data_IF_090777255883
#
_entry.id   IF_090777255883
#
_cell.length_a   1.000
_cell.length_b   1.000
_cell.length_c   1.000
_cell.angle_alpha   90.00
_cell.angle_beta   90.00
_cell.angle_gamma   90.00
#
_symmetry.space_group_name_H-M   'P 1'
#
loop_
_entity.id
_entity.type
_entity.pdbx_description
1 polymer ?
#
# COMPACT_ATOMS: atom_id res chain seq x y z
N UNK A 1 -24.78 10.81 5.99
CA UNK A 1 -23.69 11.07 5.49
C UNK A 1 -23.50 12.04 5.92
N UNK A 2 -22.49 12.76 6.28
CA UNK A 2 -21.79 13.96 6.56
C UNK A 2 -21.12 13.91 5.23
N UNK A 3 -21.12 15.33 4.73
CA UNK A 3 -20.71 15.47 3.49
C UNK A 3 -18.93 15.21 3.17
N UNK A 4 -18.44 16.13 4.15
CA UNK A 4 -16.97 15.25 4.24
C UNK A 4 -16.72 14.18 3.87
N UNK A 5 -17.86 12.97 4.60
CA UNK A 5 -17.32 11.40 4.09
C UNK A 5 -17.94 10.96 2.62
N UNK A 6 -19.06 11.87 2.34
CA UNK A 6 -18.82 11.33 1.04
C UNK A 6 -18.00 12.24 0.03
N UNK A 7 -17.37 13.44 0.42
CA UNK A 7 -16.46 13.82 -0.54
C UNK A 7 -15.19 12.60 -0.53
N UNK A 8 -14.42 12.72 0.65
CA UNK A 8 -13.78 11.20 1.24
C UNK A 8 -13.93 10.29 0.25
N UNK A 9 -14.86 9.31 0.39
CA UNK A 9 -15.54 8.58 -0.31
C UNK A 9 -15.40 8.40 -1.95
N UNK A 10 -16.00 9.47 -2.01
CA UNK A 10 -15.57 9.73 -3.58
C UNK A 10 -14.54 9.70 -4.02
N UNK A 11 -13.66 10.32 -3.45
CA UNK A 11 -12.43 11.07 -4.23
C UNK A 11 -11.61 9.14 -3.89
N UNK A 12 -11.47 8.98 -2.92
CA UNK A 12 -11.16 7.50 -2.53
C UNK A 12 -11.47 6.84 -3.66
N UNK A 13 -12.48 6.32 -3.65
CA UNK A 13 -13.01 5.67 -5.47
C UNK A 13 -12.85 5.63 -6.35
N UNK A 14 -12.99 7.04 -6.90
CA UNK A 14 -12.51 7.37 -8.11
C UNK A 14 -11.06 7.44 -8.54
N UNK A 15 -10.07 7.83 -7.28
CA UNK A 15 -8.15 7.57 -7.22
C UNK A 15 -8.29 5.86 -7.74
N UNK A 16 -8.98 4.90 -6.58
CA UNK A 16 -8.33 3.70 -6.56
C UNK A 16 -9.00 3.09 -7.79
N UNK A 17 -10.38 3.40 -7.92
CA UNK A 17 -10.37 2.51 -9.58
C UNK A 17 -9.63 3.14 -10.83
N UNK A 18 -9.38 3.88 -10.93
CA UNK A 18 -8.41 4.56 -11.76
C UNK A 18 -7.01 4.09 -12.03
N UNK A 19 -6.68 4.08 -10.14
CA UNK A 19 -4.69 3.33 -10.31
C UNK A 19 -5.65 1.57 -10.32
N UNK A 20 -6.32 0.96 -10.25
CA UNK A 20 -6.11 -0.19 -10.50
C UNK A 20 -6.64 -0.48 -12.23
N UNK A 21 -7.14 0.38 -12.78
CA UNK A 21 -7.13 0.13 -14.11
C UNK A 21 -5.74 0.77 -14.81
N UNK A 22 -4.56 1.79 -13.98
CA UNK A 22 -3.48 1.49 -14.43
C UNK A 22 -2.77 0.53 -14.13
N UNK A 23 -2.54 0.02 -12.66
CA UNK A 23 -2.42 -1.24 -12.28
C UNK A 23 -2.00 -2.58 -12.97
N UNK A 24 -3.52 -2.69 -13.30
CA UNK A 24 -4.43 -3.96 -14.52
C UNK A 24 -3.09 -4.20 -15.77
N UNK A 25 -3.29 -2.51 -16.34
CA UNK A 25 -2.66 -2.66 -17.77
C UNK A 25 -1.29 -2.53 -17.93
N UNK A 26 -0.32 -1.74 -17.30
CA UNK A 26 0.75 -0.98 -16.94
C UNK A 26 1.84 -1.30 -16.06
N UNK A 27 1.35 -2.07 -14.85
CA UNK A 27 2.25 -2.28 -13.44
C UNK A 27 2.54 -1.59 -12.80
N UNK A 28 2.08 0.07 -13.07
CA UNK A 28 2.22 1.42 -12.70
C UNK A 28 0.88 2.13 -12.26
N UNK A 29 1.52 2.56 -11.92
CA UNK A 29 0.67 3.45 -11.08
C UNK A 29 0.93 5.05 -11.12
N UNK A 30 0.29 5.93 -11.67
CA UNK A 30 0.53 7.19 -11.47
C UNK A 30 1.01 8.23 -10.12
N UNK A 31 1.79 8.46 -9.52
CA UNK A 31 1.91 9.24 -8.77
C UNK A 31 1.26 10.28 -8.35
N UNK A 32 1.15 11.18 -9.20
CA UNK A 32 0.02 12.30 -9.37
C UNK A 32 -1.69 12.04 -8.65
N UNK A 33 -1.87 10.80 -8.98
CA UNK A 33 -2.80 10.06 -8.26
C UNK A 33 -2.77 10.30 -7.29
N UNK A 34 -1.62 10.03 -6.31
CA UNK A 34 -1.71 9.84 -5.06
C UNK A 34 -1.63 11.08 -4.31
N UNK A 35 -0.54 11.88 -4.97
CA UNK A 35 -0.51 13.69 -4.69
C UNK A 35 -2.04 14.03 -4.63
N UNK A 36 -2.44 13.77 -5.43
CA UNK A 36 -3.97 14.86 -5.48
C UNK A 36 -4.83 14.42 -4.37
N UNK A 37 -5.05 12.54 -4.48
CA UNK A 37 -6.42 12.88 -4.15
C UNK A 37 -5.37 12.46 -1.90
N UNK A 38 -4.36 12.70 -1.58
CA UNK A 38 -3.51 12.84 0.02
C UNK A 38 -3.72 13.42 -0.02
N UNK A 39 -3.62 14.35 -0.60
CA UNK A 39 -3.57 16.25 -0.44
C UNK A 39 -4.88 16.91 -0.54
N UNK A 40 -5.62 16.13 -0.95
CA UNK A 40 -7.35 16.11 -1.01
C UNK A 40 -7.73 15.77 0.65
N UNK A 41 -7.26 14.64 0.81
CA UNK A 41 -7.32 14.20 2.70
C UNK A 41 -6.70 15.23 3.27
N UNK A 42 -5.23 15.43 3.50
CA UNK A 42 -5.18 16.28 4.50
C UNK A 42 -5.79 17.79 4.43
N UNK A 43 -6.60 18.18 3.43
CA UNK A 43 -7.18 19.06 3.63
C UNK A 43 -8.56 19.19 3.48
N UNK A 44 -9.05 18.01 3.86
CA UNK A 44 -10.65 17.97 4.31
C UNK A 44 -10.59 17.30 6.22
N UNK A 45 -8.72 17.02 6.06
CA UNK A 45 -9.09 16.70 7.92
C UNK A 45 -8.95 17.91 8.27
N UNK A 46 -8.06 18.88 7.41
CA UNK A 46 -7.86 20.34 8.23
C UNK A 46 -8.91 20.79 8.16
N UNK A 47 -9.90 20.95 7.27
CA UNK A 47 -11.21 21.81 7.67
C UNK A 47 -12.36 21.13 8.26
N UNK A 48 -12.16 19.95 8.50
CA UNK A 48 -12.80 19.27 9.87
C UNK A 48 -12.22 19.77 11.08
N UNK A 49 -11.13 19.65 11.27
CA UNK A 49 -10.53 20.16 12.58
C UNK A 49 -10.80 21.92 12.93
N UNK A 50 -11.03 22.32 11.67
CA UNK A 50 -11.39 23.78 11.68
C UNK A 50 -12.99 24.35 11.79
N UNK A 51 -13.90 23.21 11.52
CA UNK A 51 -15.03 23.21 12.06
C UNK A 51 -15.56 22.96 13.28
N UNK A 52 -14.66 22.06 13.95
CA UNK A 52 -14.98 21.55 15.97
C UNK A 52 -13.88 22.73 16.73
N UNK A 53 -13.46 23.91 16.05
CA UNK A 53 -12.76 25.19 16.55
C UNK A 53 -11.70 24.78 17.22
N UNK A 54 -10.82 24.16 16.19
CA UNK A 54 -9.25 23.63 16.34
C UNK A 54 -8.67 24.56 16.70
N UNK A 55 -7.47 25.04 17.65
CA UNK A 55 -6.88 25.50 17.50
C UNK A 55 -5.72 26.03 16.77
N UNK A 56 -5.04 26.89 16.78
CA UNK A 56 -3.81 27.24 15.43
C UNK A 56 -2.67 25.88 15.92
N UNK A 57 -2.49 25.14 16.76
CA UNK A 57 -1.46 24.58 17.33
C UNK A 57 -1.72 23.24 16.91
N UNK A 58 -3.25 22.62 17.03
CA UNK A 58 -3.81 21.85 16.77
C UNK A 58 -3.69 21.48 15.26
N UNK A 59 -3.89 22.56 14.38
CA UNK A 59 -3.84 22.46 12.97
C UNK A 59 -2.33 22.38 12.34
N UNK A 60 -1.11 22.95 12.91
CA UNK A 60 0.05 22.56 12.61
C UNK A 60 0.32 21.47 12.90
N UNK A 61 -0.38 20.28 13.69
CA UNK A 61 0.01 18.58 13.89
C UNK A 61 -0.28 18.16 12.31
N UNK A 62 -1.36 18.72 11.47
CA UNK A 62 -1.69 18.40 10.63
C UNK A 62 -0.31 17.91 9.06
N UNK A 63 0.78 18.94 9.84
CA UNK A 63 2.01 18.95 9.13
C UNK A 63 3.02 18.01 9.18
N UNK A 64 2.82 17.17 9.94
CA UNK A 64 3.89 15.60 10.07
C UNK A 64 2.84 14.47 9.08
N UNK A 65 1.67 14.36 9.07
CA UNK A 65 0.87 13.45 8.47
C UNK A 65 1.15 13.89 6.54
N UNK A 66 1.32 15.04 6.68
CA UNK A 66 1.48 15.57 5.11
C UNK A 66 2.98 15.78 4.55
N UNK A 67 3.82 15.66 5.61
CA UNK A 67 5.48 15.55 5.26
C UNK A 67 5.82 14.74 5.37
N UNK A 68 4.98 13.29 6.00
CA UNK A 68 5.50 12.16 5.88
C UNK A 68 5.03 11.27 4.64
N UNK A 69 3.83 12.09 3.48
CA UNK A 69 3.62 11.42 2.60
C UNK A 69 3.54 11.87 1.65
N UNK A 70 4.14 13.24 1.65
CA UNK A 70 4.75 13.93 0.43
C UNK A 70 6.23 13.69 0.23
N UNK A 71 6.88 13.21 1.75
CA UNK A 71 8.02 12.77 1.36
C UNK A 71 8.15 11.44 0.67
N UNK A 72 7.16 10.84 0.32
CA UNK A 72 7.65 9.31 -0.43
C UNK A 72 7.52 9.66 -1.77
N UNK A 73 7.13 10.54 -1.99
CA UNK A 73 7.67 11.19 -3.65
C UNK A 73 8.82 12.17 -4.03
N UNK A 74 9.51 12.21 -3.04
CA UNK A 74 10.52 13.34 -2.75
C UNK A 74 11.93 12.70 -2.49
N UNK A 75 12.81 12.67 -3.72
CA UNK A 75 14.20 12.50 -3.60
C UNK A 75 15.03 13.34 -3.45
N UNK A 76 15.33 13.80 -1.97
CA UNK A 76 16.24 15.14 -1.40
C UNK A 76 17.27 15.04 -2.03
N UNK A 77 18.00 13.72 -2.44
CA UNK A 77 19.33 14.05 -2.77
C UNK A 77 19.48 14.27 -4.23
N UNK A 78 18.71 14.05 -4.96
CA UNK A 78 18.80 14.81 -6.43
C UNK A 78 18.57 16.64 -6.37
N UNK A 79 17.47 16.31 -5.59
CA UNK A 79 17.04 18.39 -5.60
C UNK A 79 18.24 19.07 -4.80
N UNK A 80 19.19 18.97 -3.60
CA UNK A 80 19.71 19.53 -3.01
C UNK A 80 21.18 18.94 -2.47
N UNK A 81 21.50 17.68 -2.64
CA UNK A 81 22.36 16.81 -2.73
C UNK A 81 22.98 16.90 -1.20
N UNK A 82 23.76 16.84 -0.74
CA UNK A 82 23.97 16.44 0.92
C UNK A 82 23.27 17.16 1.90
N UNK A 83 22.56 18.63 1.03
CA UNK A 83 22.21 19.49 2.18
C UNK A 83 20.61 19.35 2.36
N UNK A 84 19.89 18.67 1.10
CA UNK A 84 18.80 17.94 1.02
C UNK A 84 18.08 17.07 1.55
N UNK A 85 19.61 16.28 2.33
CA UNK A 85 18.74 15.13 3.71
C UNK A 85 18.75 15.80 4.80
N UNK A 86 19.65 17.04 5.03
CA UNK A 86 19.73 18.06 6.60
C UNK A 86 18.09 18.73 6.35
N UNK A 87 18.20 19.13 5.54
CA UNK A 87 16.34 20.18 5.54
C UNK A 87 15.32 19.08 5.59
N UNK A 88 15.69 17.94 5.16
CA UNK A 88 14.77 16.67 5.07
C UNK A 88 14.40 16.32 6.51
N UNK A 89 15.24 16.02 7.02
CA UNK A 89 15.52 15.83 8.44
C UNK A 89 14.97 17.24 9.53
N UNK A 90 15.48 17.98 9.13
CA UNK A 90 15.31 19.48 9.77
C UNK A 90 13.50 20.14 9.62
N UNK A 91 12.91 19.84 8.61
CA UNK A 91 11.58 20.00 8.40
C UNK A 91 10.83 18.98 8.93
N UNK A 92 11.35 17.76 8.73
CA UNK A 92 10.61 16.63 9.42
C UNK A 92 10.68 16.59 11.00
N UNK A 93 11.86 16.91 11.82
CA UNK A 93 11.42 16.94 13.05
C UNK A 93 10.73 18.56 13.42
N UNK A 94 10.74 19.58 13.07
CA UNK A 94 9.83 20.55 12.76
C UNK A 94 8.35 19.94 12.88
N UNK A 95 8.16 18.91 11.92
CA UNK A 95 6.95 18.84 11.89
C UNK A 95 6.10 17.83 12.75
N UNK A 96 7.27 17.30 13.58
CA UNK A 96 7.47 16.06 14.86
C UNK A 96 7.33 17.10 16.10
N UNK A 97 7.60 18.04 16.00
CA UNK A 97 7.78 19.15 17.13
C UNK A 97 6.43 19.74 17.72
N UNK A 98 6.16 20.33 16.14
CA UNK A 98 4.35 20.86 16.37
C UNK A 98 3.31 19.75 16.60
N UNK A 99 3.47 18.66 16.31
CA UNK A 99 2.77 17.47 16.64
C UNK A 99 2.51 17.03 17.95
N UNK A 100 4.01 16.44 18.47
CA UNK A 100 4.37 16.67 20.26
C UNK A 100 4.00 18.06 21.06
N UNK A 101 3.89 18.68 20.66
CA UNK A 101 3.44 19.86 21.29
C UNK A 101 2.58 20.00 21.06
N UNK A 102 1.25 20.01 20.51
CA UNK A 102 -0.17 19.63 20.02
C UNK A 102 -0.79 19.08 20.73
N UNK A 103 -0.19 17.62 20.92
CA UNK A 103 -0.55 16.98 21.94
C UNK A 103 -0.03 16.93 23.31
N UNK A 104 0.52 17.86 23.43
CA UNK A 104 1.10 17.80 25.30
C UNK A 104 0.41 18.73 25.43
N UNK A 105 0.20 19.73 25.00
CA UNK A 105 -0.79 21.19 25.04
C UNK A 105 -2.18 20.71 25.41
N UNK A 106 -2.65 19.90 24.57
CA UNK A 106 -4.10 19.34 24.50
C UNK A 106 -4.16 18.19 24.79
N UNK A 107 -4.12 17.80 26.17
CA UNK A 107 -4.21 16.32 26.44
C UNK A 107 -5.77 15.85 26.45
N UNK A 108 -5.91 14.77 25.56
CA UNK A 108 -7.34 14.18 25.45
C UNK A 108 -7.90 14.92 24.15
N UNK A 109 -7.01 15.94 23.06
CA UNK A 109 -7.82 16.67 22.60
C UNK A 109 -8.14 15.86 21.40
N UNK A 110 -8.90 15.52 20.73
CA UNK A 110 -9.90 14.72 19.74
C UNK A 110 -8.92 15.33 18.12
N UNK A 111 -8.11 16.24 17.98
CA UNK A 111 -8.08 16.68 16.45
C UNK A 111 -6.72 16.53 16.60
N UNK A 112 -5.36 16.76 18.12
CA UNK A 112 -4.10 16.39 18.17
C UNK A 112 -4.32 15.10 18.18
N UNK A 113 -5.28 13.92 18.73
CA UNK A 113 -4.39 12.57 18.94
C UNK A 113 -5.12 12.12 17.57
N UNK A 114 -6.27 12.88 16.69
CA UNK A 114 -6.41 12.48 15.22
C UNK A 114 -5.27 12.67 14.02
N UNK A 115 -4.49 13.53 14.11
CA UNK A 115 -3.06 13.77 13.28
C UNK A 115 -2.24 13.29 13.96
N UNK A 116 -1.86 12.95 15.41
CA UNK A 116 -0.75 12.14 15.69
C UNK A 116 -1.04 10.38 14.96
N UNK A 117 -2.10 10.32 15.45
CA UNK A 117 -2.86 8.54 14.75
C UNK A 117 -2.51 8.80 12.99
N UNK A 118 -2.85 9.47 12.34
CA UNK A 118 -2.86 9.89 11.11
C UNK A 118 -1.25 9.52 10.97
N UNK A 119 0.07 10.38 11.78
CA UNK A 119 1.53 10.35 11.63
C UNK A 119 1.64 8.81 12.34
N UNK A 120 1.43 8.40 13.06
CA UNK A 120 2.25 7.10 13.23
C UNK A 120 1.58 5.92 12.64
N UNK A 121 0.18 6.35 11.98
CA UNK A 121 0.29 5.18 10.64
C UNK A 121 0.88 4.73 9.44
N UNK A 122 0.98 6.72 9.06
CA UNK A 122 2.42 6.52 7.99
C UNK A 122 3.65 6.16 8.07
N UNK A 123 3.85 6.11 9.28
CA UNK A 123 5.20 5.68 9.96
C UNK A 123 5.10 4.12 9.93
N UNK A 124 4.23 3.68 10.55
CA UNK A 124 3.66 1.95 10.53
C UNK A 124 4.16 1.62 8.75
N UNK A 125 3.30 2.71 8.20
CA UNK A 125 3.58 1.88 6.83
C UNK A 125 4.81 2.16 5.95
N UNK A 126 5.33 2.68 6.58
CA UNK A 126 6.87 3.26 6.10
C UNK A 126 7.99 2.51 6.68
N UNK A 127 7.29 1.67 7.82
CA UNK A 127 8.52 0.67 8.87
C UNK A 127 8.07 -0.71 8.01
N UNK A 128 6.65 -1.05 7.43
CA UNK A 128 6.55 -2.44 6.61
C UNK A 128 7.21 -2.00 5.08
N UNK A 129 7.37 -0.48 4.89
CA UNK A 129 8.04 -0.61 3.85
C UNK A 129 9.46 -0.80 3.69
N UNK A 130 10.68 -0.49 4.43
CA UNK A 130 11.55 -0.27 4.92
C UNK A 130 12.33 -1.88 5.15
N UNK A 131 11.15 -2.37 5.81
CA UNK A 131 11.37 -3.63 6.16
C UNK A 131 10.83 -5.17 4.92
N UNK A 132 11.05 -4.11 3.61
CA UNK A 132 10.56 -4.99 2.76
C UNK A 132 9.20 -5.92 2.75
N UNK A 133 8.57 -5.70 3.82
CA UNK A 133 6.95 -6.32 4.28
C UNK A 133 5.81 -6.08 2.74
N UNK A 134 5.99 -4.46 2.61
CA UNK A 134 5.64 -3.85 1.43
C UNK A 134 6.68 -3.76 0.31
N UNK A 135 6.56 -4.72 0.01
CA UNK A 135 7.39 -4.57 -1.30
C UNK A 135 7.22 -3.53 -2.41
N UNK A 136 5.99 -3.10 -3.14
CA UNK A 136 5.45 -2.47 -3.71
C UNK A 136 5.15 -0.59 -3.30
N UNK A 137 6.41 0.02 -4.17
CA UNK A 137 6.10 2.00 -3.49
C UNK A 137 4.71 2.18 -3.90
N UNK A 138 4.03 1.60 -4.79
CA UNK A 138 2.60 1.77 -5.15
C UNK A 138 2.01 1.61 -4.10
N UNK A 139 1.78 0.33 -3.77
CA UNK A 139 1.25 0.12 -2.60
C UNK A 139 1.05 0.48 -0.73
N UNK A 140 2.62 0.99 -0.87
CA UNK A 140 2.59 1.85 0.20
C UNK A 140 1.90 3.20 0.32
N UNK A 141 2.35 4.23 -1.03
CA UNK A 141 1.36 5.31 -1.20
C UNK A 141 0.38 5.18 -1.26
N UNK A 142 -0.64 4.20 -1.77
CA UNK A 142 -1.89 3.86 -1.63
C UNK A 142 -2.26 3.95 -0.33
N UNK A 143 -1.42 3.08 0.79
CA UNK A 143 -2.17 2.36 1.74
C UNK A 143 -1.87 4.46 2.73
N UNK A 144 -0.60 5.13 2.97
CA UNK A 144 -0.82 6.41 3.15
C UNK A 144 -1.59 7.12 2.63
N UNK A 145 -2.24 6.91 1.38
CA UNK A 145 -3.21 7.91 0.71
C UNK A 145 -4.92 7.77 1.69
N UNK A 146 -4.77 6.40 1.67
CA UNK A 146 -6.07 5.93 2.86
C UNK A 146 -6.41 6.23 3.93
N UNK A 147 -4.87 6.17 4.92
CA UNK A 147 -4.82 7.04 5.96
C UNK A 147 -5.33 8.24 5.78
N UNK A 148 -4.44 9.03 5.12
CA UNK A 148 -5.17 10.68 5.06
C UNK A 148 -6.46 11.24 4.75
N UNK A 149 -7.22 9.93 3.99
CA UNK A 149 -8.55 9.96 3.21
C UNK A 149 -9.76 9.60 4.21
N UNK A 150 -9.01 9.05 5.24
CA UNK A 150 -10.38 7.92 6.13
C UNK A 150 -8.94 7.90 7.52
N UNK A 151 -8.84 9.08 8.27
CA UNK A 151 -8.15 8.85 9.62
C UNK A 151 -8.92 8.22 10.39
N UNK A 152 -10.48 8.75 10.29
CA UNK A 152 -11.55 7.90 11.56
C UNK A 152 -12.29 6.71 10.65
N UNK A 153 -13.40 5.99 11.27
CA UNK A 153 -13.73 5.17 10.32
C UNK A 153 -15.31 5.96 9.74
N UNK A 154 -15.29 5.96 8.44
CA UNK A 154 -16.47 6.36 7.78
C UNK A 154 -17.64 6.03 8.27
N UNK A 155 -18.90 6.54 8.14
CA UNK A 155 -20.21 6.08 8.51
C UNK A 155 -20.54 4.85 7.37
N UNK A 156 -20.56 3.69 7.74
CA UNK A 156 -20.82 2.39 6.42
C UNK A 156 -22.19 2.46 6.17
N UNK A 157 -22.14 2.04 4.97
CA UNK A 157 -24.04 2.12 4.41
C UNK A 157 -24.91 1.11 5.07
N UNK A 158 -24.11 0.16 5.35
CA UNK A 158 -25.17 -1.20 5.68
C UNK A 158 -24.54 -1.56 6.98
N UNK A 159 -23.32 -1.57 7.29
CA UNK A 159 -22.88 -1.98 8.82
C UNK A 159 -23.05 -1.06 9.97
N UNK A 160 -21.93 -1.53 10.73
CA UNK A 160 -21.67 -0.59 11.77
C UNK A 160 -20.37 0.35 12.19
N UNK A 161 -20.17 1.13 12.51
CA UNK A 161 -18.91 1.79 13.06
C UNK A 161 -18.15 1.02 13.95
N UNK A 162 -16.82 0.70 14.14
CA UNK A 162 -16.35 -0.06 15.45
C UNK A 162 -16.40 1.06 16.44
N UNK A 163 -16.40 0.62 17.82
CA UNK A 163 -15.82 1.01 18.78
C UNK A 163 -14.87 1.78 18.53
N UNK A 164 -14.69 2.71 19.53
CA UNK A 164 -13.71 3.49 19.82
C UNK A 164 -12.21 2.85 20.46
N UNK A 165 -12.40 2.05 20.72
CA UNK A 165 -11.13 0.95 20.84
C UNK A 165 -10.93 -0.09 19.60
N UNK A 166 -11.37 -0.15 19.15
CA UNK A 166 -11.34 -1.38 17.80
C UNK A 166 -10.68 -0.09 16.58
N UNK A 167 -11.35 0.62 16.78
CA UNK A 167 -11.04 1.92 15.56
C UNK A 167 -9.69 2.18 15.53
N UNK A 168 -9.24 2.53 17.19
CA UNK A 168 -7.48 3.10 17.45
C UNK A 168 -6.72 2.01 17.28
N UNK A 169 -7.08 0.76 17.72
CA UNK A 169 -6.10 -0.92 16.98
C UNK A 169 -5.99 -0.90 15.78
N UNK A 170 -7.18 -0.79 15.59
CA UNK A 170 -7.70 -1.52 14.02
C UNK A 170 -7.91 -0.43 13.17
N UNK A 171 -7.33 0.35 12.66
CA UNK A 171 -7.68 1.43 11.89
C UNK A 171 -8.05 0.79 10.27
N UNK A 172 -9.04 2.02 9.73
CA UNK A 172 -9.61 1.90 8.84
C UNK A 172 -8.52 1.59 7.28
N UNK A 173 -7.81 1.76 7.41
CA UNK A 173 -6.31 1.52 6.05
C UNK A 173 -6.09 -0.12 6.64
N UNK A 174 -6.02 -0.77 8.10
CA UNK A 174 -5.73 -2.13 7.91
C UNK A 174 -6.86 -3.17 8.03
N UNK A 175 -7.95 -2.61 7.91
CA UNK A 175 -9.30 -3.10 7.71
C UNK A 175 -9.35 -3.87 6.27
N UNK A 176 -8.85 -2.62 5.39
CA UNK A 176 -8.71 -2.54 3.65
C UNK A 176 -7.61 -3.62 3.64
N UNK A 177 -6.28 -3.85 4.31
CA UNK A 177 -5.39 -4.07 3.78
C UNK A 177 -5.84 -5.46 4.08
N UNK A 178 -6.57 -5.78 5.37
CA UNK A 178 -6.89 -7.32 5.64
C UNK A 178 -7.63 -7.92 4.56
N UNK A 179 -8.86 -7.25 4.19
CA UNK A 179 -9.67 -7.85 3.09
C UNK A 179 -8.86 -8.07 1.82
N UNK A 180 -8.45 -7.12 1.40
CA UNK A 180 -6.81 -7.45 0.32
C UNK A 180 -6.34 -8.49 0.32
N UNK A 181 -5.42 -8.77 1.32
CA UNK A 181 -5.10 -9.83 1.85
C UNK A 181 -5.59 -11.15 1.84
N UNK A 182 -6.82 -11.48 2.40
CA UNK A 182 -8.15 -12.26 2.67
C UNK A 182 -8.03 -12.79 0.97
N UNK A 183 -8.19 -11.37 -0.22
CA UNK A 183 -8.42 -12.02 -1.70
C UNK A 183 -7.27 -12.32 -2.10
N UNK A 184 -6.10 -11.39 -2.13
CA UNK A 184 -4.98 -12.27 -2.49
C UNK A 184 -4.33 -14.12 -2.02
N UNK A 185 -5.04 -14.20 -1.15
CA UNK A 185 -4.40 -15.53 -0.58
C UNK A 185 -5.37 -16.20 -1.15
N UNK A 186 -6.49 -16.34 -1.96
CA UNK A 186 -7.78 -17.44 -3.12
C UNK A 186 -7.03 -17.15 -4.12
N UNK A 187 -5.86 -16.32 -4.62
CA UNK A 187 -4.87 -16.42 -5.70
C UNK A 187 -4.14 -17.40 -5.36
N UNK A 188 -3.58 -17.70 -4.19
CA UNK A 188 -2.51 -18.64 -3.48
C UNK A 188 -3.29 -19.87 -3.75
N UNK A 189 -4.63 -20.00 -3.13
CA UNK A 189 -5.26 -21.03 -3.11
C UNK A 189 -5.84 -21.39 -4.64
N UNK A 190 -5.82 -20.66 -5.42
CA UNK A 190 -6.16 -21.30 -6.74
C UNK A 190 -5.09 -21.59 -7.32
N UNK A 191 -3.79 -20.80 -7.21
CA UNK A 191 -2.53 -21.40 -8.45
C UNK A 191 -2.54 -23.11 -7.42
N UNK A 192 -2.74 -23.08 -6.27
CA UNK A 192 -2.68 -24.28 -5.17
C UNK A 192 -3.34 -25.67 -6.27
N UNK A 193 -4.61 -25.11 -6.39
CA UNK A 193 -5.67 -26.54 -7.12
C UNK A 193 -5.30 -26.01 -8.85
N UNK A 194 -5.09 -25.43 -9.26
CA UNK A 194 -4.64 -25.57 -10.91
C UNK A 194 -3.27 -26.54 -11.17
N UNK A 195 -2.46 -26.44 -10.17
CA UNK A 195 -1.49 -27.41 -10.46
C UNK A 195 -1.28 -28.56 -9.95
N UNK A 196 -2.53 -28.70 -8.83
CA UNK A 196 -2.53 -30.16 -8.52
C UNK A 196 -3.17 -31.05 -9.14
N UNK A 197 -4.13 -29.91 -9.96
CA UNK A 197 -4.85 -30.89 -11.26
C UNK A 197 -3.94 -31.09 -12.36
N UNK A 198 -2.92 -30.72 -12.32
CA UNK A 198 -2.04 -31.09 -13.94
C UNK A 198 -1.03 -31.70 -13.29
N UNK A 199 -0.76 -31.93 -12.09
CA UNK A 199 0.11 -32.96 -11.98
C UNK A 199 1.60 -32.47 -11.38
N UNK A 200 1.88 -30.77 -11.57
CA UNK A 200 2.97 -30.10 -10.86
C UNK A 200 3.00 -30.02 -9.56
N UNK A 201 3.47 -31.16 -8.84
CA UNK A 201 3.96 -31.29 -7.45
C UNK A 201 5.30 -30.54 -7.08
N UNK A 202 5.02 -29.26 -7.56
CA UNK A 202 6.37 -28.82 -6.43
C UNK A 202 6.55 -27.72 -5.18
N UNK A 203 6.66 -28.15 -4.25
CA UNK A 203 6.51 -27.03 -3.04
C UNK A 203 8.07 -26.16 -2.59
N UNK A 204 7.71 -25.59 -2.27
CA UNK A 204 6.28 -24.51 -2.59
C UNK A 204 5.87 -23.93 -3.23
N UNK A 205 6.51 -23.62 -4.40
CA UNK A 205 6.02 -23.00 -5.78
C UNK A 205 4.76 -23.18 -6.20
N UNK A 206 4.29 -24.24 -6.26
CA UNK A 206 2.72 -24.99 -6.35
C UNK A 206 1.92 -24.05 -5.64
N UNK A 207 2.15 -23.21 -4.69
CA UNK A 207 1.37 -22.39 -4.31
C UNK A 207 1.68 -20.49 -4.69
N UNK A 208 2.94 -20.71 -5.27
CA UNK A 208 3.46 -19.41 -5.54
C UNK A 208 3.50 -18.81 -7.15
N UNK A 209 3.15 -19.75 -7.84
CA UNK A 209 3.83 -19.82 -9.46
C UNK A 209 2.83 -21.20 -10.29
N UNK A 210 3.25 -20.90 -11.72
CA UNK A 210 2.51 -21.88 -12.47
C UNK A 210 3.98 -22.65 -13.52
N UNK A 211 4.20 -23.60 -13.74
CA UNK A 211 5.02 -24.32 -14.88
C UNK A 211 4.39 -23.42 -16.07
N UNK A 212 5.43 -22.63 -17.04
CA UNK A 212 4.69 -22.45 -18.37
C UNK A 212 6.57 -22.31 -19.22
N UNK A 213 5.77 -22.59 -20.61
CA UNK A 213 6.69 -22.94 -21.21
C UNK A 213 7.35 -21.59 -21.91
N UNK A 214 9.23 -21.54 -22.01
CA UNK A 214 9.80 -20.83 -21.82
C UNK A 214 9.76 -19.24 -23.04
N UNK A 215 9.24 -19.76 -24.35
CA UNK A 215 8.61 -19.04 -24.90
C UNK A 215 7.87 -17.98 -25.11
N UNK A 216 6.52 -18.94 -23.88
CA UNK A 216 5.72 -17.96 -23.75
C UNK A 216 5.49 -16.79 -22.45
N UNK A 217 6.69 -16.65 -22.03
CA UNK A 217 6.84 -16.25 -20.67
C UNK A 217 7.03 -14.66 -21.18
N UNK A 218 6.09 -13.88 -20.02
CA UNK A 218 5.67 -12.11 -20.17
C UNK A 218 6.39 -11.75 -19.14
N UNK A 219 7.82 -11.31 -19.32
CA UNK A 219 8.62 -10.50 -18.11
C UNK A 219 8.20 -9.63 -17.67
N UNK A 220 7.70 -8.79 -18.38
CA UNK A 220 6.65 -7.88 -18.20
C UNK A 220 5.47 -7.83 -16.87
N UNK A 221 4.79 -8.96 -16.84
CA UNK A 221 3.35 -9.38 -16.06
C UNK A 221 3.89 -10.90 -15.60
N UNK A 222 5.10 -11.53 -15.02
CA UNK A 222 5.28 -12.71 -14.51
C UNK A 222 6.99 -12.85 -14.27
N UNK A 223 7.26 -13.26 -12.76
CA UNK A 223 8.40 -13.24 -12.50
C UNK A 223 8.95 -14.41 -12.38
N UNK A 224 10.32 -14.51 -12.53
CA UNK A 224 11.01 -16.31 -12.79
C UNK A 224 11.38 -16.58 -11.34
N UNK A 225 10.94 -18.11 -10.94
CA UNK A 225 10.98 -18.32 -9.79
C UNK A 225 12.32 -19.56 -9.83
N UNK A 226 12.78 -19.91 -10.82
CA UNK A 226 14.02 -20.52 -11.35
C UNK A 226 14.83 -19.68 -12.55
N UNK A 227 16.39 -20.02 -12.47
CA UNK A 227 16.97 -19.81 -13.54
C UNK A 227 18.26 -20.63 -13.03
N UNK A 228 18.84 -20.93 -14.19
CA UNK A 228 20.00 -21.85 -14.85
C UNK A 228 21.15 -21.24 -14.28
N UNK A 229 21.77 -22.47 -13.17
CA UNK A 229 23.52 -22.20 -12.85
C UNK A 229 24.54 -22.01 -14.19
N UNK A 230 25.44 -22.22 -13.77
CA UNK A 230 26.19 -21.96 -14.76
C UNK A 230 26.95 -23.76 -15.71
N UNK A 231 26.51 -24.36 -14.54
CA UNK A 231 26.06 -25.87 -15.19
C UNK A 231 24.26 -26.65 -15.78
N UNK A 232 23.55 -25.06 -16.48
CA UNK A 232 22.21 -25.72 -16.73
C UNK A 232 21.59 -26.22 -15.49
N UNK A 233 21.69 -26.09 -14.31
CA UNK A 233 20.86 -26.95 -13.09
C UNK A 233 19.54 -25.50 -12.55
N UNK A 234 18.67 -26.27 -12.06
CA UNK A 234 17.83 -25.03 -12.10
C UNK A 234 17.88 -24.90 -10.32
N UNK A 235 18.21 -23.60 -10.53
CA UNK A 235 18.35 -22.63 -9.32
C UNK A 235 17.44 -21.85 -8.74
N UNK A 236 16.94 -22.03 -7.40
CA UNK A 236 15.64 -21.09 -6.63
C UNK A 236 16.23 -19.70 -7.07
N UNK A 237 15.37 -19.27 -7.19
CA UNK A 237 15.75 -17.66 -6.83
C UNK A 237 14.77 -17.27 -5.79
N UNK A 238 15.52 -16.61 -4.87
CA UNK A 238 15.34 -16.22 -3.68
C UNK A 238 15.06 -15.27 -3.24
N UNK A 239 15.25 -14.30 -4.66
CA UNK A 239 14.46 -12.49 -4.57
C UNK A 239 14.17 -12.19 -6.25
N UNK A 240 12.37 -12.56 -6.09
CA UNK A 240 12.01 -12.16 -7.60
C UNK A 240 12.18 -10.99 -8.07
N UNK A 241 12.44 -11.31 -9.52
CA UNK A 241 12.60 -9.76 -10.48
C UNK A 241 14.14 -9.15 -10.43
N UNK A 242 14.75 -9.86 -10.62
CA UNK A 242 16.39 -9.20 -10.85
C UNK A 242 16.57 -8.33 -12.00
N UNK A 243 17.80 -7.27 -11.97
CA UNK A 243 18.02 -6.82 -13.36
C UNK A 243 18.48 -7.96 -14.40
N UNK A 244 18.69 -9.04 -14.29
CA UNK A 244 19.00 -10.21 -14.81
C UNK A 244 17.91 -11.39 -15.53
N UNK A 245 16.98 -10.90 -15.23
CA UNK A 245 15.54 -11.92 -15.65
C UNK A 245 15.69 -12.22 -17.14
N UNK A 246 16.20 -11.23 -18.32
CA UNK A 246 16.17 -11.34 -19.26
C UNK A 246 17.21 -12.12 -19.90
N UNK A 247 17.96 -11.65 -19.38
CA UNK A 247 19.70 -12.91 -19.33
C UNK A 247 19.63 -14.23 -18.77
N UNK A 248 18.80 -14.05 -17.67
CA UNK A 248 18.65 -15.65 -17.22
C UNK A 248 17.43 -16.04 -18.34
N UNK A 249 16.83 -15.69 -18.46
CA UNK A 249 15.84 -16.49 -19.59
C UNK A 249 16.60 -16.95 -21.11
N UNK A 250 17.49 -16.26 -21.49
CA UNK A 250 18.26 -16.42 -22.48
C UNK A 250 18.73 -17.89 -22.26
N UNK A 251 19.53 -17.49 -21.03
CA UNK A 251 20.33 -18.81 -20.74
C UNK A 251 19.40 -19.88 -20.73
N UNK A 252 18.38 -19.68 -20.35
CA UNK A 252 17.21 -21.19 -20.16
C UNK A 252 17.47 -21.66 -21.56
N UNK A 253 17.04 -20.59 -22.90
CA UNK A 253 16.63 -21.02 -23.85
C UNK A 253 17.82 -21.54 -24.35
N UNK A 254 18.86 -21.44 -23.68
CA UNK A 254 20.62 -21.84 -24.49
C UNK A 254 20.80 -22.96 -24.02
N UNK A 255 20.38 -23.57 -22.88
CA UNK A 255 20.71 -24.79 -22.29
C UNK A 255 19.33 -25.70 -22.43
N UNK A 256 18.55 -25.50 -23.21
CA UNK A 256 16.93 -25.95 -23.79
C UNK A 256 15.94 -26.38 -23.13
N UNK A 257 15.99 -25.70 -21.93
CA UNK A 257 15.02 -25.54 -21.10
C UNK A 257 13.69 -25.15 -21.40
N UNK A 258 12.83 -26.42 -21.91
CA UNK A 258 10.91 -26.49 -22.49
C UNK A 258 10.17 -25.58 -21.67
N UNK A 259 10.65 -25.69 -20.22
CA UNK A 259 9.01 -25.08 -19.02
C UNK A 259 10.13 -24.46 -17.65
N UNK A 260 9.35 -23.91 -17.14
CA UNK A 260 10.30 -22.63 -16.00
C UNK A 260 8.97 -21.83 -15.36
N UNK A 261 9.05 -22.63 -14.18
CA UNK A 261 8.47 -21.65 -12.78
C UNK A 261 8.42 -20.66 -13.15
N UNK A 262 6.94 -19.74 -12.88
CA UNK A 262 7.04 -18.48 -13.25
C UNK A 262 5.63 -18.02 -12.51
N UNK A 263 6.05 -16.86 -11.37
CA UNK A 263 5.02 -16.03 -10.70
C UNK A 263 3.98 -14.87 -11.16
N UNK A 264 3.06 -14.61 -11.02
CA UNK A 264 2.15 -13.78 -11.59
C UNK A 264 2.49 -12.61 -10.77
N UNK A 265 2.74 -11.63 -11.77
CA UNK A 265 2.87 -10.61 -10.61
C UNK A 265 1.11 -9.60 -10.40
N UNK A 266 0.89 -10.30 -9.45
CA UNK A 266 -0.52 -9.78 -9.19
C UNK A 266 -0.68 -8.55 -9.21
N UNK A 267 -1.68 -7.54 -9.18
CA UNK A 267 -1.68 -6.11 -9.38
C UNK A 267 -2.39 -5.62 -8.09
N UNK A 268 -1.55 -5.21 -6.73
CA UNK A 268 -2.23 -5.57 -5.47
C UNK A 268 -3.54 -4.81 -5.44
N UNK A 269 -2.84 -3.49 -6.43
CA UNK A 269 -4.20 -2.35 -6.19
C UNK A 269 -5.44 -2.88 -5.81
N UNK A 270 -5.58 -3.98 -6.80
CA UNK A 270 -7.30 -4.28 -7.09
C UNK A 270 -7.70 -4.60 -5.99
N UNK A 271 -6.78 -6.08 -5.01
CA UNK A 271 -7.26 -6.16 -3.83
C UNK A 271 -7.99 -5.18 -2.54
N UNK A 272 -6.87 -4.29 -3.03
CA UNK A 272 -6.82 -3.01 -2.07
C UNK A 272 -8.08 -2.28 -2.43
N UNK A 273 -8.24 -2.00 -3.72
CA UNK A 273 -9.79 -1.41 -4.21
C UNK A 273 -10.85 -1.82 -3.88
N UNK A 274 -10.70 -3.58 -4.00
CA UNK A 274 -12.15 -3.86 -3.36
C UNK A 274 -11.95 -3.91 -2.01
N UNK A 275 -11.23 -4.13 -1.28
CA UNK A 275 -11.38 -4.47 0.10
C UNK A 275 -11.66 -2.55 0.68
N UNK A 276 -11.69 -1.60 0.06
CA UNK A 276 -12.14 0.00 0.06
C UNK A 276 -13.55 -0.21 0.07
N UNK A 277 -14.14 -0.76 -1.08
CA UNK A 277 -15.17 -0.45 -1.33
C UNK A 277 -16.04 -1.56 -0.57
N UNK A 278 -15.63 -2.68 -0.24
CA UNK A 278 -16.07 -3.81 1.31
C UNK A 278 -16.01 -3.04 2.41
N UNK A 279 -15.00 -2.34 2.60
CA UNK A 279 -15.32 -1.78 4.12
C UNK A 279 -15.88 -0.44 4.20
N UNK A 280 -16.02 0.25 2.60
CA UNK A 280 -17.46 1.77 2.95
C UNK A 280 -18.34 1.04 3.18
N UNK A 281 -18.72 -0.16 2.69
CA UNK A 281 -20.36 -0.84 2.66
C UNK A 281 -20.59 -1.55 4.00
N UNK A 282 -19.43 -2.20 4.23
CA UNK A 282 -19.85 -3.10 5.64
C UNK A 282 -19.25 -2.78 7.23
N UNK A 283 -17.87 -1.34 7.02
CA UNK A 283 -17.54 -1.54 7.79
C UNK A 283 -16.68 -2.25 8.26
N UNK A 284 -15.76 -2.33 9.20
CA UNK A 284 -14.98 -3.31 9.84
C UNK A 284 -15.19 -4.64 10.15
N UNK A 285 -14.47 -5.53 9.63
CA UNK A 285 -14.92 -6.79 9.69
C UNK A 285 -14.59 -7.58 10.37
N UNK A 286 -13.89 -6.79 11.93
CA UNK A 286 -13.30 -7.50 12.65
C UNK A 286 -14.74 -7.02 14.02
N UNK A 287 -15.16 -6.52 13.39
CA UNK A 287 -16.52 -6.37 14.91
C UNK A 287 -17.65 -7.57 14.48
N UNK A 288 -17.47 -8.29 13.54
CA UNK A 288 -17.75 -9.34 13.34
C UNK A 288 -17.57 -10.62 13.38
N UNK A 289 -16.18 -10.68 13.77
CA UNK A 289 -15.82 -11.62 14.05
C UNK A 289 -15.72 -11.85 15.87
#
# INVERSE_FOLDING_TARGET
>A
MNLPYIATASIAISAFLVASLQDVRDREVSDVLWIISGSAGVAISIGLAVSVGAQPLQLLAASLPAFLFIDMFVDWNSLMGRSGQILRFSAGGLCAAFTLLSVYSFPYGQVSDLFASESLWILFILLLFYLDIIRGGADAKALAAIVLLFPAYPTPVIGRIPPAFESFTFPFFLNVLLIAAVISAFVSVYLFLRNAIRGDYSMPYMFLGKKKEVSNVKLQKEWLLEIPDENGNPVRVRKLGSISDSEALRRAVAFGWKNVWVSPKVPFIVPITVGLLVTLVIGSVIVYL
#
